data_IF_309398829785
#
_entry.id   IF_309398829785
#
_cell.length_a   1.000
_cell.length_b   1.000
_cell.length_c   1.000
_cell.angle_alpha   90.00
_cell.angle_beta   90.00
_cell.angle_gamma   90.00
#
_symmetry.space_group_name_H-M   'P 1'
#
loop_
_entity.id
_entity.type
_entity.pdbx_description
1 polymer ?
#
# COMPACT_ATOMS: atom_id res chain seq x y z
N UNK A 1 10.85 -12.32 21.45
CA UNK A 1 10.08 -11.54 20.28
C UNK A 1 8.53 -11.96 20.27
N UNK A 2 8.00 -13.47 20.09
CA UNK A 2 6.91 -14.13 19.36
C UNK A 2 5.91 -12.90 20.59
N UNK A 3 5.84 -13.21 21.86
CA UNK A 3 4.83 -13.00 22.58
C UNK A 3 4.68 -11.02 22.90
N UNK A 4 6.23 -10.33 22.46
CA UNK A 4 5.71 -9.10 21.94
C UNK A 4 4.83 -9.10 20.88
N UNK A 5 5.17 -9.01 19.83
CA UNK A 5 4.63 -9.21 18.22
C UNK A 5 2.80 -9.62 18.75
N UNK A 6 2.44 -10.71 19.99
CA UNK A 6 0.85 -11.34 20.21
C UNK A 6 0.52 -10.07 21.45
N UNK A 7 1.12 -9.51 22.29
CA UNK A 7 0.67 -8.44 22.56
C UNK A 7 0.74 -7.34 21.88
N UNK A 8 1.21 -6.91 21.40
CA UNK A 8 0.88 -5.34 20.00
C UNK A 8 -0.29 -6.28 19.26
N UNK A 9 -0.09 -7.22 19.06
CA UNK A 9 -1.53 -7.14 17.84
C UNK A 9 -3.08 -7.17 18.79
N UNK A 10 -3.14 -7.68 19.55
CA UNK A 10 -3.96 -7.76 20.99
C UNK A 10 -3.81 -6.48 21.52
N UNK A 11 -3.15 -5.78 21.58
CA UNK A 11 -3.51 -4.15 22.35
C UNK A 11 -3.88 -3.38 21.21
N UNK A 12 -2.96 -2.82 20.54
CA UNK A 12 -3.14 -2.22 19.09
C UNK A 12 -4.34 -1.54 19.08
N UNK A 13 -5.42 -2.65 19.11
CA UNK A 13 -6.82 -1.84 18.73
C UNK A 13 -7.97 -1.53 19.75
N UNK A 14 -7.13 -1.74 20.99
CA UNK A 14 -7.44 -1.10 21.88
C UNK A 14 -7.04 0.38 22.18
N UNK A 15 -5.77 0.78 22.14
CA UNK A 15 -5.40 1.96 22.12
C UNK A 15 -5.70 2.77 20.94
N UNK A 16 -5.93 2.08 19.60
CA UNK A 16 -6.37 2.86 18.72
C UNK A 16 -7.71 3.43 19.07
N UNK A 17 -8.11 2.93 19.64
CA UNK A 17 -9.70 3.49 20.34
C UNK A 17 -9.63 4.36 21.07
N UNK A 18 -8.82 4.52 22.13
CA UNK A 18 -8.98 5.09 23.18
C UNK A 18 -8.30 6.56 22.55
N UNK A 19 -7.44 6.76 21.57
CA UNK A 19 -6.30 7.37 21.33
C UNK A 19 -7.02 8.70 20.02
N UNK A 20 -7.69 7.87 18.65
CA UNK A 20 -7.99 8.32 17.64
C UNK A 20 -9.70 8.06 17.62
N UNK A 21 -10.45 7.35 18.24
CA UNK A 21 -11.95 7.21 18.54
C UNK A 21 -12.58 5.98 17.44
N UNK A 22 -11.31 5.71 16.61
CA UNK A 22 -11.76 4.76 15.20
C UNK A 22 -12.06 3.44 15.71
N UNK A 23 -13.49 3.40 16.16
CA UNK A 23 -13.98 1.74 16.16
C UNK A 23 -14.08 0.65 15.10
N UNK A 24 -13.04 0.92 14.13
CA UNK A 24 -13.04 -0.23 13.27
C UNK A 24 -11.71 -1.50 13.24
N UNK A 25 -12.60 -2.49 13.05
CA UNK A 25 -11.65 -3.57 13.17
C UNK A 25 -10.12 -3.70 12.91
N UNK A 26 -9.35 -3.56 13.35
CA UNK A 26 -7.75 -3.81 12.76
C UNK A 26 -7.28 -4.81 13.41
N UNK A 27 -6.30 -5.79 12.56
CA UNK A 27 -6.15 -7.22 12.63
C UNK A 27 -4.92 -6.46 12.01
N UNK A 28 -3.94 -7.68 13.12
CA UNK A 28 -2.27 -7.67 11.95
C UNK A 28 -2.62 -8.21 11.05
N UNK A 29 -1.85 -7.59 9.51
CA UNK A 29 -1.32 -7.68 8.24
C UNK A 29 -0.70 -8.41 8.42
N UNK A 30 -0.31 -9.39 6.95
CA UNK A 30 0.79 -10.10 6.85
C UNK A 30 2.38 -9.90 7.02
N UNK A 31 2.54 -8.61 7.03
CA UNK A 31 3.54 -8.04 6.95
C UNK A 31 4.39 -7.95 8.13
N UNK A 32 2.91 -7.40 9.64
CA UNK A 32 3.67 -7.29 10.69
C UNK A 32 4.33 -8.85 10.84
N UNK A 33 4.05 -9.92 10.97
CA UNK A 33 4.81 -11.05 11.16
C UNK A 33 5.61 -11.81 10.09
N UNK A 34 5.82 -11.48 8.90
CA UNK A 34 6.70 -11.82 8.23
C UNK A 34 8.15 -11.66 8.28
N UNK A 35 8.55 -10.06 8.94
CA UNK A 35 9.82 -9.86 9.35
C UNK A 35 10.48 -10.54 10.55
N UNK A 36 9.49 -10.94 11.15
CA UNK A 36 9.92 -11.77 12.33
C UNK A 36 10.11 -13.24 12.13
N UNK A 37 9.65 -13.96 11.06
CA UNK A 37 9.70 -15.25 10.46
C UNK A 37 11.20 -14.82 9.25
N UNK A 38 11.93 -13.66 8.94
CA UNK A 38 12.54 -13.79 8.08
C UNK A 38 13.69 -13.79 9.08
N UNK A 39 13.39 -13.31 10.25
CA UNK A 39 14.32 -12.47 10.96
C UNK A 39 15.00 -14.15 12.12
N UNK A 40 14.00 -14.56 11.96
CA UNK A 40 14.34 -16.19 13.30
C UNK A 40 14.89 -17.03 11.87
N UNK A 41 14.71 -16.69 10.11
CA UNK A 41 15.41 -17.55 9.87
C UNK A 41 16.92 -17.28 9.63
N UNK A 42 17.32 -16.09 9.92
CA UNK A 42 18.71 -15.16 9.72
C UNK A 42 18.79 -14.56 8.31
N UNK A 43 17.23 -14.23 7.93
CA UNK A 43 17.86 -13.72 6.59
C UNK A 43 17.79 -11.83 7.00
N UNK A 44 18.71 -11.65 6.10
CA UNK A 44 19.04 -10.31 6.65
C UNK A 44 17.79 -8.96 5.99
N UNK A 45 17.35 -7.78 7.30
CA UNK A 45 16.37 -7.25 6.91
C UNK A 45 16.56 -6.80 5.26
N UNK A 46 17.29 -6.12 4.69
CA UNK A 46 17.47 -5.67 2.95
C UNK A 46 16.73 -6.49 2.46
N UNK A 47 16.84 -7.96 2.51
CA UNK A 47 16.13 -9.23 1.84
C UNK A 47 14.32 -9.23 1.94
N UNK A 48 13.92 -8.73 2.71
CA UNK A 48 12.51 -8.59 3.14
C UNK A 48 11.67 -8.01 1.78
N UNK A 49 12.02 -7.12 1.58
CA UNK A 49 11.72 -6.43 0.31
C UNK A 49 12.00 -7.26 -1.35
N UNK A 50 13.18 -7.41 -1.58
CA UNK A 50 13.39 -8.78 -2.54
C UNK A 50 11.96 -9.90 -2.45
N UNK A 51 12.72 -10.53 -1.53
CA UNK A 51 11.63 -12.12 -1.02
C UNK A 51 10.17 -11.69 -1.15
N UNK A 52 9.90 -10.36 -0.97
CA UNK A 52 8.31 -10.03 -1.13
C UNK A 52 8.20 -9.89 -3.15
N UNK A 53 9.33 -9.32 -3.57
CA UNK A 53 8.94 -8.91 -5.17
C UNK A 53 8.66 -10.39 -5.63
N UNK A 54 9.94 -11.20 -5.53
CA UNK A 54 10.02 -12.91 -5.64
C UNK A 54 8.56 -13.22 -5.34
N UNK A 55 8.03 -13.63 -4.71
CA UNK A 55 6.66 -14.07 -4.80
C UNK A 55 5.66 -13.60 -5.07
N UNK A 56 5.92 -12.28 -5.43
CA UNK A 56 4.63 -11.24 -5.98
C UNK A 56 4.52 -11.17 -8.19
N UNK A 57 6.16 -11.97 -8.44
CA UNK A 57 6.31 -11.95 -9.66
C UNK A 57 5.27 -13.07 -10.29
N UNK A 58 4.95 -14.21 -9.73
CA UNK A 58 3.84 -15.13 -10.08
C UNK A 58 2.30 -14.66 -10.24
N UNK A 59 1.79 -14.22 -9.62
CA UNK A 59 0.51 -12.80 -9.67
C UNK A 59 0.82 -11.82 -10.55
N UNK A 60 2.02 -10.85 -10.98
CA UNK A 60 2.12 -9.79 -11.60
C UNK A 60 2.05 -10.64 -13.00
N UNK A 61 2.36 -11.75 -13.51
CA UNK A 61 2.83 -11.81 -14.47
C UNK A 61 1.21 -13.03 -14.71
N UNK A 62 0.29 -13.42 -13.81
CA UNK A 62 -0.98 -14.11 -14.10
C UNK A 62 -2.11 -12.60 -14.72
N UNK A 63 -1.69 -11.51 -13.73
CA UNK A 63 -2.52 -10.22 -14.40
C UNK A 63 -1.98 -9.89 -15.38
N UNK A 64 -0.36 -10.01 -15.89
CA UNK A 64 -0.58 -9.28 -16.99
C UNK A 64 -0.88 -9.83 -18.45
N UNK A 65 -0.85 -11.38 -17.72
CA UNK A 65 -1.74 -12.56 -19.26
C UNK A 65 -2.93 -12.03 -19.29
N UNK A 66 -3.84 -12.33 -18.06
CA UNK A 66 -4.79 -11.92 -18.09
C UNK A 66 -5.40 -10.93 -18.47
N UNK A 67 -4.54 -9.41 -19.02
CA UNK A 67 -4.99 -8.56 -19.46
C UNK A 67 -5.39 -8.25 -20.52
N UNK A 68 -3.69 -8.68 -21.18
CA UNK A 68 -3.75 -9.39 -22.53
C UNK A 68 -4.19 -9.84 -23.56
N UNK A 69 -4.91 -10.76 -22.79
CA UNK A 69 -5.89 -11.86 -23.48
C UNK A 69 -7.48 -11.02 -23.60
N UNK A 70 -8.32 -10.63 -22.44
CA UNK A 70 -8.92 -9.74 -21.97
C UNK A 70 -9.27 -8.23 -22.88
N UNK A 71 -8.19 -8.08 -24.01
CA UNK A 71 -8.62 -7.40 -24.65
C UNK A 71 -7.69 -6.02 -24.87
N UNK A 72 -6.82 -6.13 -23.73
CA UNK A 72 -5.42 -5.15 -24.04
C UNK A 72 -5.77 -3.60 -23.56
N UNK A 73 -6.64 -3.15 -22.76
CA UNK A 73 -7.29 -2.06 -23.20
C UNK A 73 -6.53 -1.08 -22.04
N UNK A 74 -6.22 0.19 -22.76
CA UNK A 74 -5.27 0.95 -21.91
C UNK A 74 -5.98 1.24 -20.52
N UNK A 75 -5.35 1.30 -19.63
CA UNK A 75 -6.17 1.62 -18.74
C UNK A 75 -5.57 3.31 -18.12
N UNK A 76 -6.52 4.19 -17.98
CA UNK A 76 -6.30 5.38 -18.28
C UNK A 76 -7.68 6.38 -17.63
N UNK A 77 -7.36 6.58 -16.19
CA UNK A 77 -8.26 7.44 -15.35
C UNK A 77 -8.74 8.49 -16.09
N UNK A 78 -9.45 9.38 -15.79
CA UNK A 78 -9.49 10.81 -15.65
C UNK A 78 -9.85 11.74 -14.64
N UNK A 79 -8.93 12.84 -14.60
CA UNK A 79 -8.75 13.41 -13.15
C UNK A 79 -9.75 14.51 -13.32
N UNK A 80 -10.04 15.06 -12.41
CA UNK A 80 -11.00 16.67 -12.13
C UNK A 80 -10.33 17.59 -11.53
N UNK A 81 -10.19 18.67 -12.18
CA UNK A 81 -9.38 19.72 -12.18
C UNK A 81 -10.01 20.78 -11.05
N UNK A 82 -9.69 21.22 -10.07
CA UNK A 82 -10.45 21.81 -9.35
C UNK A 82 -10.35 23.31 -9.06
N UNK A 83 -9.47 24.11 -10.28
CA UNK A 83 -9.59 25.26 -10.10
C UNK A 83 -10.36 25.93 -11.28
N UNK A 84 -11.09 26.88 -10.58
CA UNK A 84 -11.99 27.90 -11.71
C UNK A 84 -10.84 27.93 -13.00
N UNK A 85 -11.67 28.21 -14.05
CA UNK A 85 -11.28 28.24 -15.14
C UNK A 85 -11.24 29.87 -15.31
N UNK A 86 -9.73 30.24 -15.07
CA UNK A 86 -9.23 31.56 -15.04
C UNK A 86 -9.35 32.32 -16.55
N UNK A 87 -9.80 33.52 -16.80
CA UNK A 87 -10.14 34.26 -17.88
C UNK A 87 -8.18 34.28 -18.39
N UNK A 88 -8.28 34.42 -19.93
CA UNK A 88 -7.43 34.52 -20.72
C UNK A 88 -7.03 36.33 -20.48
N UNK A 89 -6.12 36.54 -19.88
CA UNK A 89 -5.37 37.56 -19.60
C UNK A 89 -4.28 37.87 -20.90
N UNK A 90 -4.11 38.93 -21.98
CA UNK A 90 -3.26 39.15 -22.20
C UNK A 90 -1.81 39.69 -22.10
N UNK A 91 -1.19 38.84 -23.08
CA UNK A 91 0.53 39.26 -22.42
C UNK A 91 0.90 40.61 -22.02
N UNK A 92 0.57 41.46 -22.19
CA UNK A 92 0.81 42.96 -22.48
C UNK A 92 0.07 43.71 -21.35
N UNK A 93 -0.78 42.72 -20.51
CA UNK A 93 -1.53 43.20 -19.09
C UNK A 93 -1.57 42.12 -18.06
N UNK A 94 -0.62 41.21 -17.99
CA UNK A 94 -0.10 40.47 -17.08
C UNK A 94 0.59 41.33 -16.49
N UNK A 95 0.81 41.53 -14.73
CA UNK A 95 1.71 42.27 -13.82
C UNK A 95 3.02 41.33 -13.94
#
# INVERSE_FOLDING_TARGET
EFELHKKVEKLAPEVFREVKGIDKPMCANIDFYSGFVYDMLGIPVEMNTPIFAIARIVGWCAHIIEEQLNGGKIIRPAYKNINKRGEYIEMSKRA
#
